data_IF_853608525534
#
_entry.id   IF_853608525534
#
_cell.length_a   1.000
_cell.length_b   1.000
_cell.length_c   1.000
_cell.angle_alpha   90.00
_cell.angle_beta   90.00
_cell.angle_gamma   90.00
#
_symmetry.space_group_name_H-M   'P 1'
#
loop_
_entity.id
_entity.type
_entity.pdbx_description
1 polymer ?
#
# COMPACT_ATOMS: atom_id res chain seq x y z
N UNK A 1 21.86 23.22 -13.00
CA UNK A 1 21.75 23.50 -11.21
C UNK A 1 21.68 24.66 -10.94
N UNK A 2 20.48 24.90 -10.25
CA UNK A 2 20.10 26.54 -9.45
C UNK A 2 20.10 25.74 -8.33
N UNK A 3 21.36 26.23 -7.21
CA UNK A 3 21.33 26.20 -5.99
C UNK A 3 21.14 27.51 -4.99
N UNK A 4 19.83 27.32 -4.72
CA UNK A 4 19.35 28.56 -3.32
C UNK A 4 19.89 27.69 -1.82
N UNK A 5 20.73 28.31 -1.48
CA UNK A 5 21.12 28.06 -0.11
C UNK A 5 20.41 29.05 0.76
N UNK A 6 19.09 27.99 1.35
CA UNK A 6 18.54 29.14 2.24
C UNK A 6 18.82 29.29 3.74
N UNK A 7 19.62 30.76 4.50
CA UNK A 7 20.19 30.69 5.77
C UNK A 7 19.52 30.13 6.74
N UNK A 8 20.66 29.77 7.92
CA UNK A 8 20.29 28.81 8.85
C UNK A 8 19.09 29.71 9.64
N UNK A 9 17.65 28.94 10.20
CA UNK A 9 16.74 29.51 10.76
C UNK A 9 17.14 28.88 12.41
N UNK A 10 17.30 29.81 13.38
CA UNK A 10 17.23 29.45 14.56
C UNK A 10 16.34 29.93 15.31
N UNK A 11 15.61 29.09 16.22
CA UNK A 11 14.16 29.16 16.73
C UNK A 11 14.58 28.70 18.36
N UNK A 12 13.50 29.61 19.33
CA UNK A 12 13.55 29.66 20.76
C UNK A 12 12.35 29.18 21.01
N UNK A 13 11.92 28.29 21.75
CA UNK A 13 11.03 27.43 22.06
C UNK A 13 10.19 27.78 23.05
N UNK A 14 9.45 28.42 23.24
CA UNK A 14 8.50 28.88 24.34
C UNK A 14 7.34 27.97 24.11
N UNK A 15 6.50 27.64 25.15
CA UNK A 15 5.62 26.64 25.24
C UNK A 15 4.08 27.06 24.45
N UNK A 16 4.30 27.30 23.40
CA UNK A 16 3.06 27.52 22.16
C UNK A 16 3.68 27.05 20.82
N UNK A 17 2.66 25.99 20.28
CA UNK A 17 3.29 25.63 19.21
C UNK A 17 2.89 26.36 18.07
N UNK A 18 4.18 26.84 17.40
CA UNK A 18 3.95 27.32 15.79
C UNK A 18 4.42 26.52 15.29
N UNK A 19 3.38 25.75 14.06
CA UNK A 19 3.68 25.57 13.02
C UNK A 19 3.54 26.03 11.64
N UNK A 20 4.73 25.88 11.36
CA UNK A 20 5.10 26.54 9.94
C UNK A 20 4.58 26.14 8.38
N UNK A 21 4.22 26.89 7.48
CA UNK A 21 3.32 26.51 6.04
C UNK A 21 4.30 26.95 5.25
N UNK A 22 4.88 26.07 4.03
CA UNK A 22 6.12 26.73 2.97
C UNK A 22 4.68 27.52 2.50
N UNK A 23 5.19 28.51 2.10
CA UNK A 23 3.93 29.63 0.89
C UNK A 23 5.26 29.56 -0.25
N UNK A 24 5.02 28.65 -0.99
CA UNK A 24 5.01 28.39 -2.25
C UNK A 24 3.76 27.98 -3.35
N UNK A 25 3.52 28.76 -3.69
CA UNK A 25 1.74 27.91 -3.90
C UNK A 25 1.87 27.72 -5.51
N UNK A 26 3.15 27.49 -6.54
CA UNK A 26 3.27 26.25 -7.58
C UNK A 26 3.92 25.05 -7.09
N UNK A 27 2.87 24.19 -8.11
CA UNK A 27 3.50 22.94 -8.57
C UNK A 27 4.39 22.41 -8.66
N UNK A 28 5.11 21.52 -8.14
CA UNK A 28 6.44 21.59 -9.23
C UNK A 28 6.17 20.76 -10.57
N UNK A 29 6.52 20.75 -11.53
CA UNK A 29 6.31 20.57 -13.08
C UNK A 29 6.76 19.02 -13.04
N UNK A 30 5.45 18.53 -13.55
CA UNK A 30 6.03 17.11 -14.03
C UNK A 30 7.26 16.54 -14.70
N UNK A 31 8.08 15.86 -13.85
CA UNK A 31 9.42 15.00 -14.54
C UNK A 31 10.80 16.18 -14.03
N UNK A 32 10.27 17.14 -12.60
CA UNK A 32 11.34 17.49 -12.06
C UNK A 32 11.11 16.48 -10.17
N UNK A 33 12.81 15.86 -10.01
CA UNK A 33 12.61 15.33 -8.38
C UNK A 33 12.65 16.67 -7.53
N UNK A 34 12.51 16.58 -6.22
CA UNK A 34 12.57 17.55 -5.09
C UNK A 34 13.31 16.38 -4.23
N UNK A 35 14.60 16.98 -4.41
CA UNK A 35 15.52 16.50 -2.54
C UNK A 35 15.49 17.09 -1.50
N UNK A 36 14.61 16.87 -0.64
CA UNK A 36 14.91 18.00 0.70
C UNK A 36 15.93 17.54 1.50
N UNK A 37 17.37 17.47 2.05
CA UNK A 37 17.93 16.85 2.52
C UNK A 37 17.97 18.36 4.20
N UNK A 38 17.48 17.45 5.18
CA UNK A 38 17.64 18.33 6.71
C UNK A 38 18.22 17.70 7.56
N UNK A 39 18.85 18.78 8.62
CA UNK A 39 19.24 18.14 9.15
C UNK A 39 18.91 19.00 10.83
N UNK A 40 18.96 18.14 11.70
CA UNK A 40 18.14 19.09 13.07
C UNK A 40 19.67 19.35 14.08
N UNK A 41 19.64 20.08 15.05
CA UNK A 41 20.63 20.07 15.69
C UNK A 41 19.95 20.87 17.03
N UNK A 42 20.42 20.20 18.27
CA UNK A 42 19.55 20.93 19.53
C UNK A 42 21.27 21.27 20.34
N UNK A 43 20.90 22.39 21.01
CA UNK A 43 21.83 23.24 21.60
C UNK A 43 21.98 22.90 22.85
N UNK A 44 23.59 22.07 23.39
CA UNK A 44 23.71 22.42 24.96
C UNK A 44 23.84 24.44 25.33
N UNK A 45 23.44 24.29 26.22
CA UNK A 45 23.47 25.25 26.46
C UNK A 45 24.25 25.53 28.00
N UNK A 46 24.59 24.79 28.40
CA UNK A 46 25.62 24.10 29.38
C UNK A 46 27.80 23.87 28.73
N UNK A 47 27.19 23.35 27.19
CA UNK A 47 28.43 23.24 26.73
C UNK A 47 28.62 24.19 25.47
N UNK A 48 27.67 24.97 25.50
CA UNK A 48 27.22 25.84 24.34
C UNK A 48 28.01 25.20 22.83
N UNK A 49 27.49 23.60 22.23
CA UNK A 49 27.67 23.27 21.48
C UNK A 49 26.43 22.49 21.05
N UNK A 50 26.37 22.32 19.60
CA UNK A 50 25.22 21.64 19.02
C UNK A 50 25.37 20.08 19.20
N UNK A 51 24.07 19.16 19.14
CA UNK A 51 24.08 18.44 19.15
C UNK A 51 23.58 18.04 18.00
N UNK A 52 24.21 17.40 16.82
CA UNK A 52 23.93 16.81 15.21
C UNK A 52 23.57 15.86 15.40
N UNK A 53 22.14 15.58 15.09
CA UNK A 53 21.18 14.37 14.84
C UNK A 53 21.46 14.17 13.65
N UNK A 54 21.97 13.09 13.03
CA UNK A 54 22.01 11.94 11.78
C UNK A 54 22.20 10.41 11.83
N UNK A 55 21.55 9.91 10.85
CA UNK A 55 21.60 8.67 11.48
C UNK A 55 22.75 8.29 11.21
N UNK A 56 23.28 7.25 12.95
CA UNK A 56 24.49 6.75 12.85
C UNK A 56 24.40 5.53 11.95
N UNK A 57 25.87 5.96 10.87
CA UNK A 57 26.67 4.83 10.70
C UNK A 57 25.66 3.90 9.80
N UNK A 58 25.06 4.89 8.10
CA UNK A 58 25.49 3.78 7.01
C UNK A 58 26.31 4.75 5.95
N UNK A 59 26.96 4.43 5.66
CA UNK A 59 28.04 4.47 4.39
C UNK A 59 27.14 5.02 3.28
N UNK A 60 25.70 5.40 3.12
CA UNK A 60 24.97 5.70 1.81
C UNK A 60 23.89 6.86 2.85
N UNK A 61 24.90 7.82 2.12
CA UNK A 61 23.75 9.05 2.00
C UNK A 61 22.55 9.03 1.21
N UNK A 62 21.56 8.34 2.38
CA UNK A 62 20.21 8.23 1.48
C UNK A 62 19.63 9.59 1.29
N UNK A 63 19.53 10.26 0.37
CA UNK A 63 19.18 11.52 0.21
C UNK A 63 17.61 10.56 0.28
N UNK A 64 16.73 11.58 1.11
CA UNK A 64 15.17 11.73 1.68
C UNK A 64 14.40 12.16 -0.09
N UNK A 65 14.37 11.63 -1.06
CA UNK A 65 13.60 12.09 -2.03
C UNK A 65 12.53 12.29 -1.94
N UNK A 66 11.45 13.31 -1.54
CA UNK A 66 10.04 13.37 -1.46
C UNK A 66 9.21 13.50 -3.11
N UNK A 67 8.76 12.44 -3.39
CA UNK A 67 7.62 12.68 -4.09
C UNK A 67 6.22 12.47 -3.93
N UNK A 68 5.82 13.46 -4.60
CA UNK A 68 4.80 14.04 -4.06
C UNK A 68 3.38 13.09 -3.58
N UNK A 69 2.82 12.79 -2.52
CA UNK A 69 2.12 13.25 -1.57
C UNK A 69 2.78 12.84 0.00
N UNK A 70 2.81 13.81 0.81
CA UNK A 70 3.42 13.59 2.02
C UNK A 70 1.81 13.56 2.65
N UNK A 71 1.14 12.25 2.89
CA UNK A 71 -0.32 12.43 3.62
C UNK A 71 -0.03 12.81 5.08
N UNK A 72 -0.36 14.40 5.01
CA UNK A 72 -0.04 14.75 6.20
C UNK A 72 0.94 15.88 6.33
N UNK A 73 1.84 16.56 5.52
CA UNK A 73 2.76 17.23 5.34
C UNK A 73 3.76 17.83 6.28
N UNK A 74 4.12 16.50 6.72
CA UNK A 74 5.07 16.29 7.79
C UNK A 74 6.10 15.43 7.65
N UNK A 75 7.78 16.17 7.68
CA UNK A 75 9.04 14.71 8.15
C UNK A 75 9.61 15.04 9.02
N UNK A 76 10.42 14.48 9.67
CA UNK A 76 11.07 14.51 10.95
C UNK A 76 11.86 12.92 11.62
N UNK A 77 12.14 13.45 12.47
CA UNK A 77 12.53 11.83 13.03
C UNK A 77 11.77 11.86 14.45
N UNK A 78 11.14 9.95 14.49
CA UNK A 78 10.59 9.64 15.33
C UNK A 78 11.46 9.59 16.63
N UNK A 79 12.64 9.17 16.81
CA UNK A 79 13.14 9.05 18.02
C UNK A 79 14.43 10.32 17.49
N UNK A 80 14.31 11.52 17.86
CA UNK A 80 15.28 12.74 17.54
C UNK A 80 16.17 12.43 19.18
N UNK A 81 15.66 12.39 20.00
CA UNK A 81 16.80 12.56 21.56
C UNK A 81 15.62 11.83 22.91
N UNK A 82 16.20 11.19 23.59
CA UNK A 82 15.66 10.35 24.91
C UNK A 82 14.97 11.40 25.52
N UNK A 83 13.78 11.11 26.05
CA UNK A 83 13.84 11.97 27.01
C UNK A 83 14.52 11.83 28.50
N UNK A 84 14.72 10.89 28.91
CA UNK A 84 15.96 10.95 29.49
C UNK A 84 17.40 11.50 29.63
N UNK A 85 17.74 11.53 28.49
CA UNK A 85 18.91 12.60 28.16
C UNK A 85 18.68 14.28 28.26
N UNK A 86 17.04 14.18 27.04
CA UNK A 86 16.83 15.77 27.18
C UNK A 86 16.36 16.00 28.52
N UNK A 87 16.02 15.61 29.40
CA UNK A 87 15.34 16.19 30.70
C UNK A 87 16.95 15.84 31.63
N UNK A 88 17.98 15.67 31.17
CA UNK A 88 18.83 15.87 32.15
C UNK A 88 19.82 16.99 32.34
N UNK A 89 19.82 17.92 33.42
CA UNK A 89 19.95 19.36 33.58
C UNK A 89 21.80 19.24 33.23
N UNK A 90 22.62 18.44 33.30
CA UNK A 90 24.07 18.03 33.19
C UNK A 90 23.84 18.17 31.57
N UNK A 91 23.05 17.52 31.02
CA UNK A 91 23.24 17.67 29.11
C UNK A 91 22.78 18.90 28.69
N UNK A 92 22.33 19.97 29.54
CA UNK A 92 22.14 21.16 29.24
C UNK A 92 20.94 21.60 27.95
N UNK A 93 20.54 20.58 28.02
CA UNK A 93 19.58 20.56 26.53
C UNK A 93 17.83 21.64 26.84
N UNK A 94 17.84 21.51 28.35
CA UNK A 94 16.92 21.94 28.75
C UNK A 94 16.85 22.66 29.79
N UNK A 95 16.30 24.57 29.66
CA UNK A 95 16.94 25.72 30.52
C UNK A 95 15.97 25.50 31.54
N UNK A 96 16.58 26.03 32.54
CA UNK A 96 15.73 25.62 34.28
C UNK A 96 14.19 26.00 34.04
N UNK A 97 14.05 27.24 33.21
CA UNK A 97 12.49 27.91 33.03
C UNK A 97 12.11 27.07 31.78
N UNK A 98 12.31 25.94 31.36
CA UNK A 98 11.63 24.50 30.51
C UNK A 98 11.82 25.47 28.82
N UNK A 99 12.69 25.93 28.74
CA UNK A 99 12.74 26.24 27.08
C UNK A 99 14.39 25.49 26.77
N UNK A 100 14.33 25.50 25.45
CA UNK A 100 15.43 24.73 24.56
C UNK A 100 15.06 25.46 23.03
N UNK A 101 16.55 25.23 23.00
CA UNK A 101 17.03 25.89 21.57
C UNK A 101 17.04 24.86 20.62
N UNK A 102 16.74 25.06 19.25
CA UNK A 102 16.72 23.95 18.23
C UNK A 102 17.07 24.39 16.80
N UNK A 103 17.99 24.19 16.44
CA UNK A 103 17.96 24.40 14.50
C UNK A 103 17.70 23.57 13.88
N UNK A 104 17.76 24.15 12.43
CA UNK A 104 17.64 23.31 11.52
C UNK A 104 18.57 23.69 10.50
N UNK A 105 18.63 22.85 9.28
CA UNK A 105 19.79 23.21 8.26
C UNK A 105 18.41 22.46 7.22
N UNK A 106 18.19 23.13 6.43
CA UNK A 106 17.51 22.56 5.26
C UNK A 106 18.27 22.79 4.09
N UNK A 107 18.46 21.74 3.11
CA UNK A 107 18.89 22.07 1.67
C UNK A 107 17.93 21.49 0.60
N UNK A 108 17.50 22.05 -0.75
CA UNK A 108 16.55 21.55 -1.16
C UNK A 108 17.28 21.64 -2.41
N UNK A 109 17.50 20.83 -3.44
CA UNK A 109 17.50 20.68 -4.16
C UNK A 109 16.97 20.03 -5.75
N UNK A 110 16.89 20.01 -6.94
CA UNK A 110 15.48 19.98 -7.82
C UNK A 110 16.53 19.76 -9.15
N UNK A 111 16.88 18.12 -9.50
CA UNK A 111 17.11 17.46 -10.59
C UNK A 111 16.09 16.99 -11.61
N UNK A 112 16.25 17.59 -13.48
CA UNK A 112 15.19 16.30 -13.84
C UNK A 112 15.63 15.00 -14.49
N UNK A 113 14.69 14.31 -13.58
CA UNK A 113 15.03 13.01 -13.58
C UNK A 113 14.71 12.76 -15.40
N UNK A 114 15.78 11.98 -16.02
CA UNK A 114 15.32 11.06 -17.62
C UNK A 114 14.41 10.08 -17.26
N UNK A 115 13.67 9.67 -15.99
CA UNK A 115 13.08 8.70 -15.74
C UNK A 115 11.68 9.24 -16.51
N UNK A 116 11.58 8.42 -17.49
CA UNK A 116 9.87 8.74 -18.08
C UNK A 116 8.74 7.91 -17.53
N UNK A 117 8.65 7.17 -16.54
CA UNK A 117 8.12 6.10 -15.88
C UNK A 117 7.82 6.59 -14.43
N UNK A 118 7.65 7.39 -14.32
CA UNK A 118 6.83 7.73 -12.55
C UNK A 118 6.02 7.03 -12.27
N UNK A 119 5.63 5.99 -11.72
CA UNK A 119 4.10 5.19 -11.04
C UNK A 119 3.91 5.67 -10.03
N UNK A 120 2.91 6.44 -10.30
CA UNK A 120 2.39 7.36 -9.16
C UNK A 120 0.86 6.26 -8.69
N UNK A 121 1.16 5.74 -7.12
CA UNK A 121 0.46 5.26 -6.69
C UNK A 121 -0.75 5.94 -5.77
N UNK A 122 -1.89 6.38 -6.21
CA UNK A 122 -3.05 6.70 -5.38
C UNK A 122 -3.52 5.48 -4.55
N UNK A 123 -3.36 5.94 -2.92
CA UNK A 123 -4.39 4.78 -1.82
C UNK A 123 -6.07 5.47 -1.98
N UNK A 124 -6.38 4.59 -2.35
CA UNK A 124 -8.16 4.85 -1.47
C UNK A 124 -8.70 5.41 -0.69
N UNK A 125 -8.80 6.59 0.21
CA UNK A 125 -9.75 6.68 1.73
C UNK A 125 -10.98 6.28 1.41
N UNK A 126 -11.16 5.32 2.84
CA UNK A 126 -12.32 4.71 2.85
C UNK A 126 -12.57 3.70 1.27
N UNK A 127 -11.91 2.64 1.68
CA UNK A 127 -11.82 1.84 -0.04
C UNK A 127 -13.54 0.88 0.44
N UNK A 128 -14.62 1.44 -0.37
CA UNK A 128 -16.05 0.36 -0.66
C UNK A 128 -15.43 -1.10 -0.83
N UNK A 129 -16.17 -2.23 0.18
CA UNK A 129 -15.94 -3.63 -0.36
C UNK A 129 -17.23 -4.05 -1.29
N UNK A 130 -16.55 -4.38 -2.23
CA UNK A 130 -17.42 -5.48 -3.34
C UNK A 130 -17.63 -6.88 -3.02
N UNK A 131 -19.00 -7.40 -2.99
CA UNK A 131 -19.27 -8.71 -3.60
C UNK A 131 -19.63 -9.60 -4.19
N UNK A 132 -19.04 -10.03 -4.50
CA UNK A 132 -18.76 -10.80 -5.83
C UNK A 132 -19.64 -12.30 -5.43
N UNK A 133 -20.87 -13.13 -6.01
CA UNK A 133 -21.55 -14.16 -5.42
C UNK A 133 -21.92 -14.65 -6.68
N UNK A 134 -21.11 -15.85 -6.69
CA UNK A 134 -21.18 -16.87 -8.25
C UNK A 134 -21.80 -18.41 -7.68
N UNK A 135 -23.07 -18.80 -8.11
CA UNK A 135 -23.40 -20.17 -7.96
C UNK A 135 -23.55 -20.22 -9.24
N UNK A 136 -23.32 -22.12 -9.12
CA UNK A 136 -23.15 -22.99 -10.29
C UNK A 136 -23.69 -24.09 -10.11
N UNK A 137 -24.70 -23.73 -10.75
CA UNK A 137 -26.09 -25.75 -11.11
C UNK A 137 -25.47 -25.95 -11.98
N UNK A 138 -25.65 -27.48 -11.40
CA UNK A 138 -24.87 -28.51 -12.04
C UNK A 138 -23.63 -28.49 -12.38
N UNK A 139 -22.77 -28.49 -11.36
CA UNK A 139 -21.62 -28.14 -11.24
C UNK A 139 -20.61 -29.13 -12.04
N UNK A 140 -20.87 -30.72 -12.36
CA UNK A 140 -20.90 -31.82 -12.79
C UNK A 140 -20.69 -31.24 -14.42
N UNK A 141 -21.30 -30.56 -15.00
CA UNK A 141 -21.83 -30.12 -16.53
C UNK A 141 -20.49 -29.01 -16.49
N UNK A 142 -20.16 -28.15 -15.72
CA UNK A 142 -18.72 -27.37 -15.64
C UNK A 142 -17.47 -28.37 -15.27
N UNK A 143 -17.31 -29.27 -14.56
CA UNK A 143 -16.36 -29.92 -14.36
C UNK A 143 -15.52 -30.47 -14.99
N UNK A 144 -16.09 -30.69 -16.43
CA UNK A 144 -15.63 -30.78 -17.60
C UNK A 144 -14.80 -30.11 -18.52
N UNK A 145 -15.16 -28.92 -18.51
CA UNK A 145 -14.45 -27.80 -18.63
C UNK A 145 -12.84 -27.35 -18.29
N UNK A 146 -12.08 -27.19 -18.98
CA UNK A 146 -10.58 -26.95 -18.72
C UNK A 146 -10.74 -25.13 -17.60
N UNK A 147 -11.40 -24.56 -17.31
CA UNK A 147 -11.33 -23.52 -16.49
C UNK A 147 -13.01 -23.22 -17.28
N UNK A 148 -13.49 -22.41 -16.12
CA UNK A 148 -14.69 -21.29 -16.52
C UNK A 148 -14.82 -19.99 -15.63
N UNK A 149 -15.43 -19.08 -16.16
CA UNK A 149 -15.78 -17.56 -15.84
C UNK A 149 -17.08 -17.37 -14.89
N UNK A 150 -16.67 -16.53 -13.93
CA UNK A 150 -18.36 -15.90 -13.34
C UNK A 150 -18.53 -14.86 -14.47
N UNK A 151 -19.99 -14.27 -13.95
CA UNK A 151 -20.37 -13.34 -15.13
C UNK A 151 -19.26 -11.89 -14.24
N UNK A 152 -19.09 -11.17 -15.00
CA UNK A 152 -18.45 -9.74 -14.56
C UNK A 152 -19.68 -8.61 -13.28
N UNK A 153 -18.62 -8.40 -12.37
CA UNK A 153 -19.34 -7.31 -11.56
C UNK A 153 -18.94 -5.82 -11.40
N UNK A 154 -19.43 -4.92 -11.57
CA UNK A 154 -18.67 -3.63 -10.80
C UNK A 154 -17.76 -3.18 -9.98
N UNK A 155 -16.76 -2.92 -10.54
CA UNK A 155 -16.25 -2.19 -8.65
C UNK A 155 -16.77 -0.46 -8.94
N UNK A 156 -16.18 0.17 -7.97
CA UNK A 156 -16.25 1.56 -7.97
C UNK A 156 -15.49 2.40 -8.76
N UNK A 157 -14.70 1.92 -9.21
CA UNK A 157 -14.35 2.29 -10.54
C UNK A 157 -14.90 1.75 -12.18
N UNK A 158 -15.00 3.32 -12.40
CA UNK A 158 -15.94 3.05 -13.72
C UNK A 158 -15.56 2.47 -14.86
N UNK A 159 -14.57 1.72 -14.90
CA UNK A 159 -13.97 0.70 -15.47
C UNK A 159 -13.32 -0.58 -15.53
N UNK A 160 -13.82 -0.74 -14.18
CA UNK A 160 -13.21 -2.04 -13.51
C UNK A 160 -14.24 -3.17 -13.08
N UNK A 161 -14.17 -4.36 -14.54
CA UNK A 161 -14.87 -5.18 -13.99
C UNK A 161 -14.41 -6.47 -13.56
N UNK A 162 -15.03 -6.88 -12.38
CA UNK A 162 -13.89 -8.00 -11.50
C UNK A 162 -15.41 -9.62 -12.09
N UNK A 163 -14.05 -10.76 -12.17
CA UNK A 163 -14.58 -12.19 -12.55
C UNK A 163 -14.36 -13.19 -11.39
N UNK A 164 -14.61 -14.07 -11.49
CA UNK A 164 -14.34 -15.23 -10.82
C UNK A 164 -13.56 -16.02 -12.16
N UNK A 165 -12.53 -16.39 -11.85
CA UNK A 165 -11.74 -18.05 -12.71
C UNK A 165 -11.91 -18.95 -12.16
N UNK A 166 -12.59 -20.13 -12.15
CA UNK A 166 -12.28 -21.51 -12.00
C UNK A 166 -11.63 -22.47 -12.33
N UNK A 167 -10.84 -23.06 -12.20
CA UNK A 167 -10.27 -24.71 -12.97
C UNK A 167 -11.13 -25.75 -11.97
N UNK A 168 -11.85 -26.27 -12.09
CA UNK A 168 -12.63 -27.18 -11.54
C UNK A 168 -11.75 -28.97 -11.04
N UNK A 169 -10.68 -28.80 -12.04
CA UNK A 169 -9.77 -29.79 -11.99
C UNK A 169 -8.45 -29.47 -11.74
N UNK A 170 -8.31 -27.99 -11.19
CA UNK A 170 -7.24 -27.79 -10.76
C UNK A 170 -6.50 -26.96 -12.38
N UNK A 171 -4.96 -26.23 -11.92
CA UNK A 171 -4.26 -25.78 -13.25
C UNK A 171 -2.96 -26.10 -12.79
N UNK A 172 -1.72 -26.51 -13.61
CA UNK A 172 -0.01 -26.26 -13.40
C UNK A 172 -0.04 -27.90 -12.62
N UNK A 173 0.87 -27.05 -11.34
CA UNK A 173 1.31 -28.88 -10.76
C UNK A 173 -0.22 -28.92 -9.86
N UNK A 174 -1.21 -28.10 -9.65
CA UNK A 174 -2.00 -28.61 -8.52
C UNK A 174 -2.94 -29.51 -9.22
N UNK A 175 -3.24 -29.69 -11.17
CA UNK A 175 -3.77 -30.65 -11.93
C UNK A 175 -4.60 -31.76 -11.10
N UNK A 176 -5.72 -31.83 -11.50
CA UNK A 176 -6.16 -33.47 -10.82
C UNK A 176 -6.11 -33.75 -9.48
N UNK A 177 -5.40 -32.65 -8.51
CA UNK A 177 -5.67 -32.77 -6.90
C UNK A 177 -6.42 -31.77 -6.26
N UNK A 178 -6.41 -30.45 -6.70
CA UNK A 178 -7.31 -29.42 -6.29
C UNK A 178 -8.08 -28.69 -7.22
N UNK A 179 -9.02 -28.08 -6.98
CA UNK A 179 -9.86 -27.10 -7.70
C UNK A 179 -8.77 -25.92 -7.24
N UNK A 180 -8.67 -25.36 -8.95
CA UNK A 180 -8.25 -23.84 -8.41
C UNK A 180 -8.81 -22.55 -8.73
N UNK A 181 -8.75 -21.66 -7.93
CA UNK A 181 -10.11 -20.52 -8.11
C UNK A 181 -9.17 -19.17 -7.60
N UNK A 182 -9.16 -18.05 -8.57
CA UNK A 182 -8.94 -17.20 -9.03
C UNK A 182 -10.01 -15.95 -8.94
N UNK A 183 -9.53 -14.45 -8.64
CA UNK A 183 -9.85 -13.59 -9.38
C UNK A 183 -8.89 -12.84 -10.13
N UNK A 184 -10.17 -12.34 -11.53
CA UNK A 184 -9.97 -11.57 -12.60
C UNK A 184 -10.54 -10.39 -12.81
N UNK A 185 -9.72 -9.55 -13.28
CA UNK A 185 -10.47 -8.29 -14.36
C UNK A 185 -10.74 -9.31 -15.08
N UNK A 186 -12.26 -8.52 -15.55
CA UNK A 186 -13.06 -8.73 -16.72
C UNK A 186 -12.66 -8.32 -18.05
N UNK A 187 -12.09 -6.91 -17.99
CA UNK A 187 -11.61 -6.20 -18.91
C UNK A 187 -10.09 -4.89 -18.91
N UNK A 188 -9.51 -6.04 -18.74
CA UNK A 188 -7.94 -5.30 -18.72
C UNK A 188 -7.41 -4.53 -19.25
N UNK A 189 -8.08 -4.97 -20.84
CA UNK A 189 -7.62 -4.08 -22.05
C UNK A 189 -8.26 -2.04 -21.58
N UNK A 190 -9.10 -2.18 -20.72
CA UNK A 190 -9.94 -0.88 -20.93
C UNK A 190 -9.16 -0.09 -19.24
N UNK A 191 -8.06 -0.63 -18.96
CA UNK A 191 -7.21 -0.07 -17.99
C UNK A 191 -6.12 0.85 -18.89
N UNK A 192 -5.86 2.24 -18.11
CA UNK A 192 -4.62 2.93 -18.54
C UNK A 192 -3.41 2.11 -19.02
N UNK A 193 -2.92 2.43 -19.96
CA UNK A 193 -1.58 1.85 -20.03
C UNK A 193 -0.60 2.25 -18.77
N UNK A 194 0.00 1.14 -18.41
CA UNK A 194 1.30 1.09 -17.33
C UNK A 194 0.40 1.17 -15.54
N UNK A 195 -1.43 1.47 -15.71
CA UNK A 195 -1.94 1.15 -14.74
C UNK A 195 -1.86 0.20 -14.56
N UNK A 196 -1.96 -0.05 -12.87
CA UNK A 196 -2.29 -1.57 -11.68
C UNK A 196 -3.04 -1.14 -10.77
N UNK A 197 -3.71 -1.95 -10.36
CA UNK A 197 -4.78 -1.75 -9.64
C UNK A 197 -4.79 -2.69 -7.63
N UNK A 198 -4.10 -1.96 -7.18
CA UNK A 198 -3.94 -2.84 -6.16
C UNK A 198 -5.24 -3.23 -5.08
N UNK A 199 -5.90 -4.84 -5.15
CA UNK A 199 -6.76 -5.08 -4.21
C UNK A 199 -6.16 -5.73 -3.29
N UNK A 200 -6.90 -5.85 -1.77
CA UNK A 200 -7.33 -7.53 -1.32
C UNK A 200 -8.72 -7.67 -1.48
N UNK A 201 -8.21 -9.29 -1.58
CA UNK A 201 -9.50 -9.54 -1.77
C UNK A 201 -9.51 -11.24 -1.22
N UNK A 202 -11.31 -11.89 -0.62
CA UNK A 202 -11.13 -12.74 0.26
C UNK A 202 -11.72 -13.58 -0.93
N UNK A 203 -11.32 -14.68 -1.53
CA UNK A 203 -12.17 -16.05 -2.45
C UNK A 203 -12.71 -16.94 -1.45
N UNK A 204 -13.82 -17.45 -1.76
CA UNK A 204 -14.65 -18.04 -0.45
C UNK A 204 -15.31 -19.56 -1.14
N UNK A 205 -15.15 -20.47 -1.16
CA UNK A 205 -16.34 -21.56 -1.20
C UNK A 205 -17.38 -21.64 -0.26
N UNK A 206 -18.76 -21.49 -0.20
CA UNK A 206 -19.47 -21.68 0.92
C UNK A 206 -19.81 -22.74 1.29
N UNK A 207 -19.69 -23.17 2.41
CA UNK A 207 -20.46 -24.72 2.88
C UNK A 207 -22.19 -24.18 2.97
N UNK A 208 -22.81 -25.01 2.39
CA UNK A 208 -24.45 -24.93 2.32
C UNK A 208 -24.95 -25.63 3.73
N UNK A 209 -24.17 -26.14 4.00
CA UNK A 209 -24.66 -27.02 5.78
C UNK A 209 -24.38 -26.74 6.95
N UNK A 210 -23.18 -26.61 7.21
CA UNK A 210 -22.84 -25.75 8.39
C UNK A 210 -22.55 -24.89 8.75
N UNK A 211 -22.41 -23.94 7.83
CA UNK A 211 -22.10 -22.71 7.35
C UNK A 211 -20.63 -22.47 7.95
N UNK A 212 -19.38 -23.85 7.44
CA UNK A 212 -18.51 -23.20 7.75
C UNK A 212 -17.63 -23.25 6.61
N UNK A 213 -17.48 -21.84 6.08
CA UNK A 213 -16.70 -21.86 4.88
C UNK A 213 -15.48 -21.78 4.68
N UNK A 214 -15.15 -22.97 3.35
CA UNK A 214 -13.93 -22.45 2.92
C UNK A 214 -13.34 -21.36 2.19
N UNK A 215 -12.25 -20.59 2.77
CA UNK A 215 -11.44 -18.89 2.46
C UNK A 215 -9.97 -19.40 2.15
N UNK A 216 -9.61 -18.07 1.71
CA UNK A 216 -8.09 -17.43 1.48
C UNK A 216 -8.38 -16.01 0.82
N UNK A 217 -7.03 -15.34 1.25
CA UNK A 217 -7.45 -13.91 1.50
C UNK A 217 -5.89 -13.41 0.88
N UNK A 218 -6.08 -12.93 0.31
CA UNK A 218 -4.62 -11.97 0.00
C UNK A 218 -4.66 -10.86 -0.69
N UNK A 219 -3.28 -10.07 -0.95
CA UNK A 219 -3.30 -8.79 -1.67
C UNK A 219 -2.52 -8.67 -2.78
N UNK A 220 -3.02 -8.36 -3.92
CA UNK A 220 -2.10 -8.43 -5.32
C UNK A 220 -2.44 -6.92 -5.97
N UNK A 221 -1.27 -7.04 -6.84
CA UNK A 221 -1.44 -5.65 -8.22
C UNK A 221 -2.47 -6.56 -9.51
N UNK A 222 -2.62 -6.06 -9.72
CA UNK A 222 -3.34 -6.77 -11.15
C UNK A 222 -3.47 -5.48 -12.22
N UNK A 223 -3.45 -6.03 -13.38
CA UNK A 223 -2.63 -5.01 -14.51
C UNK A 223 -3.32 -5.35 -15.99
N UNK A 224 -2.76 -4.97 -17.05
CA UNK A 224 -4.02 -5.28 -18.43
C UNK A 224 -2.49 -6.73 -18.45
N UNK A 225 -1.26 -6.61 -17.88
CA UNK A 225 -0.35 -7.53 -18.20
C UNK A 225 -0.33 -8.68 -17.30
N UNK A 226 -0.98 -8.59 -16.37
CA UNK A 226 -1.30 -9.88 -15.41
C UNK A 226 -2.66 -9.25 -14.34
N UNK A 227 -3.02 -9.53 -15.13
CA UNK A 227 -5.36 -9.92 -15.01
C UNK A 227 -5.83 -10.57 -13.52
N UNK A 228 -4.84 -11.56 -13.13
CA UNK A 228 -5.44 -12.65 -12.79
C UNK A 228 -4.69 -13.00 -11.70
N UNK A 229 -5.22 -13.08 -10.02
CA UNK A 229 -4.86 -13.29 -8.80
C UNK A 229 -5.23 -14.72 -8.38
N UNK A 230 -5.01 -15.87 -7.03
CA UNK A 230 -5.29 -16.48 -6.75
C UNK A 230 -4.94 -17.68 -6.03
N UNK A 231 -5.85 -18.34 -5.72
CA UNK A 231 -4.70 -20.37 -5.03
C UNK A 231 -4.84 -21.00 -6.26
N UNK A 232 -3.93 -21.55 -6.99
CA UNK A 232 -3.77 -22.80 -7.71
C UNK A 232 -4.02 -23.75 -6.82
N UNK A 233 -3.92 -24.03 -5.50
CA UNK A 233 -3.82 -25.12 -4.74
C UNK A 233 -5.62 -24.39 -3.57
N UNK A 234 -6.24 -24.23 -4.56
CA UNK A 234 -7.34 -23.48 -2.97
C UNK A 234 -7.98 -24.67 -2.48
N UNK A 235 -8.42 -25.88 -2.92
CA UNK A 235 -9.26 -26.70 -2.24
C UNK A 235 -8.96 -27.86 -3.00
N UNK A 236 -8.66 -28.97 -1.75
CA UNK A 236 -8.26 -30.74 -2.15
C UNK A 236 -9.41 -31.04 -2.75
N UNK A 237 -9.52 -31.72 -4.02
CA UNK A 237 -10.76 -32.50 -4.58
C UNK A 237 -11.71 -32.92 -4.15
N UNK A 238 -10.89 -34.46 -2.95
CA UNK A 238 -11.51 -35.11 -2.31
C UNK A 238 -12.70 -34.34 -0.93
N UNK A 239 -11.86 -33.10 -0.73
CA UNK A 239 -12.41 -31.94 0.03
C UNK A 239 -13.71 -31.47 -0.10
N UNK A 240 -13.67 -30.90 -1.49
CA UNK A 240 -14.80 -30.08 -2.00
C UNK A 240 -15.44 -31.13 -2.35
N UNK A 241 -15.76 -32.50 -2.71
CA UNK A 241 -16.25 -33.63 -3.19
C UNK A 241 -17.11 -34.07 -2.27
N UNK A 242 -16.47 -34.68 -0.91
CA UNK A 242 -17.12 -35.05 0.57
C UNK A 242 -18.50 -34.11 1.00
N UNK A 243 -19.23 -35.38 0.83
CA UNK A 243 -20.57 -35.01 1.36
C UNK A 243 -20.97 -34.50 2.82
N UNK A 244 -19.75 -34.40 4.09
CA UNK A 244 -19.87 -33.90 4.99
C UNK A 244 -19.11 -32.55 4.99
N UNK A 245 -18.39 -31.93 3.71
CA UNK A 245 -18.02 -30.38 3.86
C UNK A 245 -19.04 -29.74 3.09
N UNK A 246 -20.13 -29.96 2.75
CA UNK A 246 -21.29 -29.24 2.18
C UNK A 246 -20.99 -28.15 1.07
N UNK A 247 -20.06 -28.38 0.71
CA UNK A 247 -19.48 -27.25 -0.39
C UNK A 247 -20.23 -27.45 -1.75
N UNK A 248 -20.56 -28.69 -1.98
CA UNK A 248 -21.45 -29.29 -3.20
C UNK A 248 -22.84 -30.06 -2.72
N UNK A 249 -23.89 -29.41 -2.76
CA UNK A 249 -24.68 -29.95 -2.60
C UNK A 249 -26.05 -30.56 -3.58
N UNK A 250 -26.85 -31.30 -4.18
CA UNK A 250 -27.53 -31.38 -5.36
C UNK A 250 -26.94 -30.88 -6.18
N UNK A 251 -25.75 -31.58 -6.53
CA UNK A 251 -25.23 -30.78 -7.67
C UNK A 251 -24.92 -29.37 -7.69
N UNK A 252 -24.89 -28.59 -7.04
CA UNK A 252 -24.77 -26.36 -6.82
C UNK A 252 -23.80 -26.82 -5.83
N UNK A 253 -22.57 -25.66 -6.21
CA UNK A 253 -21.87 -25.17 -5.33
C UNK A 253 -21.89 -23.39 -5.77
N UNK A 254 -21.67 -23.10 -4.43
CA UNK A 254 -21.41 -21.19 -4.54
C UNK A 254 -20.12 -20.97 -4.09
N UNK A 255 -19.35 -19.74 -5.13
CA UNK A 255 -18.14 -18.97 -4.53
C UNK A 255 -18.02 -17.20 -4.35
N UNK A 256 -18.06 -17.57 -3.67
CA UNK A 256 -17.81 -15.69 -3.51
C UNK A 256 -16.77 -15.01 -3.78
N UNK A 257 -16.36 -13.78 -3.54
CA UNK A 257 -15.02 -13.00 -3.67
C UNK A 257 -15.48 -11.47 -2.81
N UNK A 258 -15.09 -11.20 -1.97
CA UNK A 258 -15.12 -9.87 -1.17
C UNK A 258 -13.92 -9.31 -1.75
N UNK A 259 -14.19 -7.89 -2.33
CA UNK A 259 -13.22 -7.34 -2.85
C UNK A 259 -12.99 -6.06 -2.24
N UNK A 260 -11.75 -5.12 -1.95
CA UNK A 260 -11.73 -4.13 -1.75
C UNK A 260 -10.08 -3.49 -2.29
N UNK A 261 -10.60 -2.43 -3.42
CA UNK A 261 -9.63 -1.94 -3.81
C UNK A 261 -8.78 -0.51 -3.10
N UNK A 262 -7.46 -0.81 -2.80
CA UNK A 262 -6.81 -0.55 -1.94
C UNK A 262 -6.16 0.77 -2.73
N UNK A 263 -5.62 0.75 -4.24
CA UNK A 263 -5.58 1.68 -4.77
C UNK A 263 -4.92 1.75 -5.96
N UNK A 264 -4.40 2.83 -6.56
CA UNK A 264 -4.43 2.74 -8.21
C UNK A 264 -2.72 2.97 -8.73
N UNK A 265 -2.31 2.58 -8.95
CA UNK A 265 -0.89 2.92 -9.68
C UNK A 265 -1.26 3.76 -11.08
N UNK A 266 -0.69 5.00 -11.96
CA UNK A 266 -0.84 5.47 -13.08
C UNK A 266 0.76 5.54 -13.35
#
# INVERSE_FOLDING_TARGET
METRVVPIIIWKATTSLSTWKWLGEKPIEPGWEVTVDFKFFLLSHTRNIYCVVGEDNKKEKKHHCFYRTIVGGLAGFDRFVSQKVFSDVSNGYLNADGSCVIGADVFVSKKRTKVVNEERVSMIHNPSMYKLVWKIDNYVSKSEAHHCFSNPVPGDQKYCLWKLNLYPRGTSDASGSHLSLFLALANPETLPPSSKIFAEFTLRIVDQTYSIHFSYTTRNWFSALVPTCGNPEFIKLCDFYSEASGFLVNGTCIMEADITILGISH
#
